data_IF_803034037631
#
_entry.id   IF_803034037631
#
_cell.length_a   1.000
_cell.length_b   1.000
_cell.length_c   1.000
_cell.angle_alpha   90.00
_cell.angle_beta   90.00
_cell.angle_gamma   90.00
#
_symmetry.space_group_name_H-M   'P 1'
#
loop_
_entity.id
_entity.type
_entity.pdbx_description
1 polymer ?
#
# COMPACT_ATOMS: atom_id res chain seq x y z
N UNK A 1 7.57 24.83 30.64
CA UNK A 1 7.47 24.72 29.34
C UNK A 1 8.46 24.42 28.73
N UNK A 2 8.75 23.17 28.70
CA UNK A 2 9.71 22.67 27.69
C UNK A 2 9.33 22.68 26.08
N UNK A 3 10.39 23.19 26.15
CA UNK A 3 10.02 23.42 24.49
C UNK A 3 9.78 21.89 23.62
N UNK A 4 8.80 22.05 22.80
CA UNK A 4 8.85 20.61 21.61
C UNK A 4 10.16 20.39 21.16
N UNK A 5 10.62 19.09 21.58
CA UNK A 5 12.17 19.12 20.51
C UNK A 5 11.24 19.03 19.22
N UNK A 6 11.50 19.68 18.11
CA UNK A 6 11.78 19.70 16.21
C UNK A 6 12.90 18.75 16.26
N UNK A 7 12.68 17.31 16.89
CA UNK A 7 13.78 16.32 16.32
C UNK A 7 13.88 16.31 14.50
N UNK A 8 15.02 16.81 14.17
CA UNK A 8 15.23 17.16 12.75
C UNK A 8 16.07 15.92 12.01
N UNK A 9 16.06 14.92 12.92
CA UNK A 9 16.19 13.65 12.14
C UNK A 9 15.89 12.90 11.04
N UNK A 10 16.66 12.05 10.61
CA UNK A 10 16.31 11.40 9.19
C UNK A 10 14.65 10.45 9.57
N UNK A 11 14.84 10.16 10.78
CA UNK A 11 13.90 8.98 11.36
C UNK A 11 12.40 9.74 11.03
N UNK A 12 12.42 10.82 11.93
CA UNK A 12 11.01 11.60 12.13
C UNK A 12 10.68 12.35 10.73
N UNK A 13 11.71 12.41 9.48
CA UNK A 13 10.89 13.00 8.76
C UNK A 13 10.57 12.18 7.70
N UNK A 14 11.04 10.60 7.94
CA UNK A 14 9.87 9.28 7.43
C UNK A 14 9.10 8.96 7.99
N UNK A 15 8.88 8.97 9.31
CA UNK A 15 7.34 8.67 10.01
C UNK A 15 6.59 9.54 9.25
N UNK A 16 6.92 11.18 9.20
CA UNK A 16 5.89 12.12 8.97
C UNK A 16 5.55 12.11 7.48
N UNK A 17 6.12 11.93 6.25
CA UNK A 17 6.46 10.99 5.68
C UNK A 17 5.06 9.55 4.64
N UNK A 18 5.73 8.90 6.04
CA UNK A 18 4.88 7.41 6.00
C UNK A 18 3.25 8.09 6.60
N UNK A 19 3.19 9.20 7.65
CA UNK A 19 2.14 9.30 7.75
C UNK A 19 0.91 10.00 7.00
N UNK A 20 2.01 10.99 5.88
CA UNK A 20 0.94 11.45 4.66
C UNK A 20 0.51 10.51 3.99
N UNK A 21 1.33 9.77 3.63
CA UNK A 21 0.83 8.51 2.51
C UNK A 21 -0.47 7.62 3.07
N UNK A 22 -0.05 7.28 4.76
CA UNK A 22 -1.05 6.95 5.15
C UNK A 22 -2.47 7.52 5.00
N UNK A 23 -2.84 8.57 5.50
CA UNK A 23 -3.92 9.89 5.91
C UNK A 23 -4.08 10.05 3.90
N UNK A 24 -3.68 10.04 2.96
CA UNK A 24 -4.09 9.70 1.60
C UNK A 24 -4.32 8.45 1.51
N UNK A 25 -3.85 7.23 1.51
CA UNK A 25 -4.52 6.08 1.29
C UNK A 25 -5.69 6.09 1.98
N UNK A 26 -5.76 6.41 3.18
CA UNK A 26 -7.26 5.95 4.17
C UNK A 26 -8.50 6.79 3.54
N UNK A 27 -7.79 8.47 3.06
CA UNK A 27 -8.90 8.99 2.48
C UNK A 27 -9.51 8.29 1.10
N UNK A 28 -8.29 7.92 0.12
CA UNK A 28 -8.70 7.13 -1.10
C UNK A 28 -9.37 5.83 -1.07
N UNK A 29 -9.38 5.13 0.04
CA UNK A 29 -10.11 3.90 0.29
C UNK A 29 -11.56 3.86 0.99
N UNK A 30 -11.70 5.03 1.56
CA UNK A 30 -13.41 5.33 2.11
C UNK A 30 -13.77 5.79 0.73
N UNK A 31 -12.93 6.15 0.05
CA UNK A 31 -13.70 7.26 -1.32
C UNK A 31 -13.91 5.96 -2.40
N UNK A 32 -12.98 4.82 -2.36
CA UNK A 32 -13.21 3.65 -3.22
C UNK A 32 -12.68 2.18 -2.56
N UNK A 33 -13.55 2.08 -1.84
CA UNK A 33 -13.89 0.64 -0.73
C UNK A 33 -13.85 -0.70 -1.42
N UNK A 34 -14.54 -0.64 -3.26
CA UNK A 34 -14.49 -1.46 -3.68
C UNK A 34 -12.87 -1.87 -4.79
N UNK A 35 -12.40 -0.66 -5.17
CA UNK A 35 -10.82 -0.67 -5.57
C UNK A 35 -9.99 -1.37 -4.56
N UNK A 36 -9.97 -0.95 -3.04
CA UNK A 36 -9.21 -1.62 -1.97
C UNK A 36 -9.31 -3.15 -2.24
N UNK A 37 -10.39 -3.74 -2.43
CA UNK A 37 -11.19 -4.96 -2.04
C UNK A 37 -10.16 -6.18 -3.03
N UNK A 38 -10.47 -5.54 -4.02
CA UNK A 38 -9.63 -5.97 -5.35
C UNK A 38 -8.19 -6.00 -5.27
N UNK A 39 -7.69 -5.22 -5.13
CA UNK A 39 -6.12 -5.25 -4.61
C UNK A 39 -6.17 -6.27 -3.28
N UNK A 40 -6.74 -6.27 -2.32
CA UNK A 40 -6.17 -7.37 -1.19
C UNK A 40 -7.04 -8.73 -2.15
N UNK A 41 -7.71 -8.94 -2.89
CA UNK A 41 -8.47 -10.05 -3.20
C UNK A 41 -6.71 -10.33 -4.30
N UNK A 42 -5.96 -10.10 -5.03
CA UNK A 42 -5.35 -9.76 -6.37
C UNK A 42 -4.23 -10.55 -5.65
N UNK A 43 -3.67 -9.43 -4.30
CA UNK A 43 -2.38 -9.75 -3.31
C UNK A 43 -2.73 -11.65 -2.76
N UNK A 44 -3.34 -11.85 -1.86
CA UNK A 44 -4.13 -12.95 -1.76
C UNK A 44 -3.78 -13.69 -2.76
N UNK A 45 -4.18 -14.01 -4.04
CA UNK A 45 -4.03 -14.27 -5.16
C UNK A 45 -2.25 -14.97 -5.46
N UNK A 46 -1.79 -13.21 -4.97
CA UNK A 46 -0.25 -13.52 -6.24
C UNK A 46 0.43 -13.86 -4.96
N UNK A 47 0.15 -14.15 -3.65
CA UNK A 47 1.15 -14.74 -2.59
C UNK A 47 0.35 -15.69 -2.31
N UNK A 48 -0.26 -16.48 -2.57
CA UNK A 48 -0.91 -18.08 -1.78
C UNK A 48 -0.86 -19.20 -3.09
N UNK A 49 -0.68 -18.55 -4.85
CA UNK A 49 -0.12 -19.80 -5.45
C UNK A 49 0.91 -19.44 -6.21
N UNK A 50 1.32 -20.64 -6.80
CA UNK A 50 2.40 -20.68 -7.79
C UNK A 50 1.77 -20.19 -8.65
N UNK A 51 2.80 -18.64 -9.36
CA UNK A 51 2.11 -17.89 -10.56
C UNK A 51 2.99 -18.42 -11.71
N UNK A 52 2.21 -18.67 -12.93
CA UNK A 52 2.20 -19.17 -13.99
C UNK A 52 2.61 -17.92 -14.69
N UNK A 53 4.10 -18.17 -15.54
CA UNK A 53 4.46 -17.29 -16.26
C UNK A 53 3.21 -16.45 -17.20
N UNK A 54 2.62 -17.39 -17.94
CA UNK A 54 1.76 -17.38 -18.40
C UNK A 54 0.49 -16.22 -18.10
N UNK A 55 0.43 -16.49 -16.91
CA UNK A 55 -0.86 -15.71 -16.03
C UNK A 55 -0.06 -14.54 -15.26
N UNK A 56 1.41 -14.51 -15.15
CA UNK A 56 1.77 -13.14 -14.28
C UNK A 56 1.32 -12.06 -15.14
N UNK A 57 1.70 -11.96 -16.70
CA UNK A 57 0.94 -10.58 -17.49
C UNK A 57 0.29 -9.98 -16.87
N UNK A 58 -0.92 -10.76 -17.18
CA UNK A 58 -2.43 -10.10 -16.79
C UNK A 58 -2.97 -9.98 -15.40
N UNK A 59 -2.40 -10.63 -14.70
CA UNK A 59 -1.97 -10.76 -13.06
C UNK A 59 -1.51 -9.12 -12.96
N UNK A 60 -0.07 -8.71 -13.27
CA UNK A 60 0.27 -7.63 -12.72
C UNK A 60 -0.05 -6.46 -13.41
N UNK A 61 -0.42 -6.21 -14.92
CA UNK A 61 -1.06 -5.22 -15.48
C UNK A 61 -2.34 -5.23 -14.54
N UNK A 62 -3.13 -5.96 -14.30
CA UNK A 62 -4.78 -5.82 -13.62
C UNK A 62 -4.31 -4.88 -12.02
N UNK A 63 -3.95 -5.46 -11.63
CA UNK A 63 -2.77 -5.03 -10.22
C UNK A 63 -2.46 -3.68 -10.49
N UNK A 64 -1.51 -3.61 -11.28
CA UNK A 64 -1.31 -1.88 -11.35
C UNK A 64 -2.55 -0.94 -11.89
N UNK A 65 -3.25 -1.32 -12.60
CA UNK A 65 -4.46 -0.30 -13.18
C UNK A 65 -5.24 -0.07 -11.58
N UNK A 66 -5.28 -0.88 -10.96
CA UNK A 66 -6.23 -1.05 -9.17
C UNK A 66 -5.24 0.03 -8.24
N UNK A 67 -3.97 -0.16 -8.19
CA UNK A 67 -2.53 0.83 -8.11
C UNK A 67 -2.68 2.48 -8.48
N UNK A 68 -2.77 2.03 -9.55
CA UNK A 68 -3.05 3.73 -10.02
C UNK A 68 -4.27 4.45 -10.21
N UNK A 69 -5.30 3.51 -10.08
CA UNK A 69 -6.69 4.27 -9.22
C UNK A 69 -6.58 4.69 -8.05
N UNK A 70 -5.90 3.92 -6.66
CA UNK A 70 -5.85 4.66 -5.75
C UNK A 70 -4.69 6.15 -5.69
N UNK A 71 -4.43 6.39 -6.75
CA UNK A 71 -3.65 7.69 -6.75
C UNK A 71 -2.04 7.96 -6.06
N UNK A 72 -1.72 8.74 -7.06
CA UNK A 72 -0.25 9.24 -6.54
C UNK A 72 -0.68 9.74 -4.67
N UNK A 73 0.19 9.67 -4.21
CA UNK A 73 0.98 10.54 -2.74
C UNK A 73 0.70 9.54 -1.82
N UNK A 74 -0.26 8.03 -2.30
CA UNK A 74 -0.93 6.78 -1.57
C UNK A 74 0.42 5.74 -1.46
N UNK A 75 0.56 4.78 -0.15
CA UNK A 75 1.46 3.61 0.08
C UNK A 75 1.22 2.64 -1.37
N UNK A 76 0.00 2.84 -2.33
CA UNK A 76 -0.24 1.86 -3.50
C UNK A 76 0.35 2.28 -4.47
N UNK A 77 0.36 3.82 -4.45
CA UNK A 77 1.01 4.18 -5.86
C UNK A 77 2.34 4.37 -5.59
N UNK A 78 3.35 5.19 -5.22
CA UNK A 78 4.24 5.65 -5.12
C UNK A 78 5.59 4.93 -5.02
N UNK A 79 5.84 3.95 -4.78
CA UNK A 79 6.19 2.58 -5.31
C UNK A 79 5.85 1.52 -5.93
N UNK A 80 4.94 0.63 -5.23
CA UNK A 80 4.36 -0.12 -5.71
C UNK A 80 3.94 -0.08 -7.44
N UNK A 81 2.84 0.88 -7.84
CA UNK A 81 2.64 1.03 -8.87
C UNK A 81 3.49 0.41 -10.56
N UNK A 82 4.52 1.62 -10.39
CA UNK A 82 5.58 1.63 -11.16
C UNK A 82 6.55 0.03 -11.41
N UNK A 83 6.79 -0.14 -10.23
CA UNK A 83 7.25 -1.56 -9.56
C UNK A 83 6.37 -2.77 -9.78
N UNK A 84 5.65 -2.76 -9.95
CA UNK A 84 4.50 -4.26 -10.62
C UNK A 84 4.07 -3.41 -12.29
N UNK A 85 3.91 -2.57 -12.44
CA UNK A 85 3.61 -2.65 -13.72
C UNK A 85 4.62 -3.32 -14.67
N UNK A 86 4.02 -4.09 -15.89
CA UNK A 86 4.76 -4.61 -16.91
C UNK A 86 5.25 -3.88 -17.62
N UNK A 87 4.48 -2.68 -17.97
CA UNK A 87 4.87 -2.09 -19.02
C UNK A 87 5.69 -0.62 -18.38
N UNK A 88 6.10 -0.93 -17.51
CA UNK A 88 7.24 -0.11 -16.83
C UNK A 88 8.29 -0.43 -15.44
N UNK A 89 8.72 -0.73 -14.65
CA UNK A 89 9.56 -1.71 -14.07
C UNK A 89 9.52 -3.23 -13.56
N UNK A 90 8.44 -3.36 -13.85
CA UNK A 90 8.00 -4.82 -13.72
C UNK A 90 8.13 -5.49 -14.27
N UNK A 91 8.95 -6.62 -13.48
CA UNK A 91 9.41 -8.21 -13.47
C UNK A 91 8.97 -9.09 -13.17
N UNK A 92 8.59 -10.53 -13.67
CA UNK A 92 8.20 -11.74 -13.14
C UNK A 92 9.18 -12.28 -12.05
N UNK A 93 10.05 -12.03 -11.92
CA UNK A 93 10.90 -12.16 -10.66
C UNK A 93 10.79 -11.65 -9.24
N UNK A 94 10.54 -10.33 -9.74
CA UNK A 94 10.36 -9.07 -8.63
C UNK A 94 9.04 -9.79 -7.79
N UNK A 95 7.88 -9.99 -8.82
CA UNK A 95 6.52 -9.69 -8.98
C UNK A 95 6.07 -10.17 -7.46
N UNK A 96 5.92 -11.61 -6.94
CA UNK A 96 5.88 -12.12 -5.55
C UNK A 96 6.41 -11.81 -4.62
N UNK A 97 7.85 -11.14 -4.85
CA UNK A 97 7.84 -10.42 -3.59
C UNK A 97 7.48 -8.88 -3.53
N UNK A 98 7.32 -7.96 -4.17
CA UNK A 98 6.63 -7.07 -4.68
C UNK A 98 5.02 -7.17 -3.83
N UNK A 99 4.64 -7.96 -4.21
CA UNK A 99 3.48 -8.47 -3.51
C UNK A 99 3.14 -8.87 -2.47
N UNK A 100 4.32 -9.30 -1.90
CA UNK A 100 4.41 -9.37 -0.24
C UNK A 100 4.65 -8.07 0.63
N UNK A 101 5.52 -7.53 -0.05
CA UNK A 101 6.15 -6.20 0.38
C UNK A 101 4.85 -5.36 0.55
N UNK A 102 3.47 -4.90 -0.61
CA UNK A 102 2.80 -4.50 -0.34
C UNK A 102 1.70 -4.44 -0.09
N UNK A 103 1.52 -5.85 0.65
CA UNK A 103 0.58 -6.36 2.07
C UNK A 103 1.03 -6.07 2.89
N UNK A 104 2.35 -6.41 3.31
CA UNK A 104 3.19 -5.71 4.57
C UNK A 104 2.58 -4.43 4.58
N UNK A 105 2.62 -3.62 3.78
CA UNK A 105 2.74 -2.22 3.87
C UNK A 105 1.13 -1.68 3.70
N UNK A 106 0.46 -2.83 3.47
CA UNK A 106 -1.13 -2.39 3.63
C UNK A 106 -1.50 -2.72 5.11
N UNK A 107 -0.68 -3.71 5.25
CA UNK A 107 -1.21 -4.44 6.86
C UNK A 107 -0.70 -3.37 7.99
N UNK A 108 0.40 -2.55 7.86
CA UNK A 108 1.03 -1.22 8.66
C UNK A 108 -0.29 -0.14 8.26
N UNK A 109 -0.54 -0.24 7.14
CA UNK A 109 -1.52 0.30 7.18
C UNK A 109 -2.99 0.63 8.15
N UNK A 110 -3.26 -0.50 8.16
CA UNK A 110 -4.28 -1.13 8.40
C UNK A 110 -4.14 -1.02 10.15
N UNK A 111 -3.17 -1.17 10.82
CA UNK A 111 -2.09 -1.00 12.42
C UNK A 111 -2.58 0.43 12.45
N UNK A 112 -1.88 1.40 12.12
CA UNK A 112 -2.20 2.51 11.83
C UNK A 112 -3.40 3.31 11.99
N UNK A 113 -4.58 2.65 11.25
CA UNK A 113 -5.78 2.99 11.36
C UNK A 113 -6.65 2.62 12.54
N UNK A 114 -6.07 1.33 12.73
CA UNK A 114 -6.77 0.76 13.71
C UNK A 114 -6.53 1.53 15.51
N UNK A 115 -5.29 2.46 15.49
CA UNK A 115 -4.68 2.92 16.52
C UNK A 115 -5.35 4.39 16.36
N UNK A 116 -5.30 4.81 15.08
CA UNK A 116 -5.49 6.32 14.88
C UNK A 116 -7.41 6.47 15.45
N UNK A 117 -8.24 5.33 15.15
CA UNK A 117 -9.84 4.89 15.29
C UNK A 117 -9.88 4.67 16.95
N UNK A 118 -8.81 4.54 17.53
CA UNK A 118 -9.12 3.71 18.88
C UNK A 118 -10.52 3.85 19.41
N UNK A 119 -11.20 2.99 19.49
CA UNK A 119 -12.73 3.11 19.83
C UNK A 119 -12.89 3.45 21.24
N UNK A 120 -13.30 4.37 21.32
CA UNK A 120 -13.62 4.53 23.00
C UNK A 120 -15.01 3.64 23.45
N UNK A 121 -14.31 2.32 24.27
CA UNK A 121 -15.23 1.95 24.89
C UNK A 121 -16.42 2.67 25.43
N UNK A 122 -17.31 3.19 24.82
CA UNK A 122 -18.64 4.01 25.80
C UNK A 122 -18.77 2.74 26.87
N UNK A 123 -18.92 2.79 28.08
CA UNK A 123 -19.83 1.93 28.96
C UNK A 123 -21.20 2.20 28.86
#
# INVERSE_FOLDING_TARGET
METKDDCNCLNCHLQAKWREYYEASEAVIRNKPDVYREIMAMLHRGCTRPLDIDDYWDIAVRLSEFLEQMGEGTVFYNYFFEQINPYHYGNVRYFRHLCLDLREQIDALNRWRREKWCVRLVK
#
